data_IF_573879521796
#
_entry.id   IF_573879521796
#
_cell.length_a   1.000
_cell.length_b   1.000
_cell.length_c   1.000
_cell.angle_alpha   90.00
_cell.angle_beta   90.00
_cell.angle_gamma   90.00
#
_symmetry.space_group_name_H-M   'P 1'
#
loop_
_entity.id
_entity.type
_entity.pdbx_description
1 polymer ?
#
# COMPACT_ATOMS: atom_id res chain seq x y z
N UNK A 1 -62.76 -4.22 -9.36
CA UNK A 1 -61.82 -5.24 -8.48
C UNK A 1 -60.66 -4.79 -8.89
N UNK A 2 -60.26 -4.28 -7.48
CA UNK A 2 -58.79 -3.90 -7.60
C UNK A 2 -58.44 -3.03 -8.30
N UNK A 3 -58.02 -1.80 -8.56
CA UNK A 3 -56.73 -0.96 -8.77
C UNK A 3 -56.08 -0.75 -7.29
N UNK A 4 -54.77 -0.63 -7.47
CA UNK A 4 -54.19 -0.14 -6.04
C UNK A 4 -53.19 0.69 -6.29
N UNK A 5 -53.17 1.76 -6.74
CA UNK A 5 -52.11 3.18 -6.45
C UNK A 5 -51.65 3.13 -5.11
N UNK A 6 -50.58 3.38 -5.38
CA UNK A 6 -49.68 3.67 -3.61
C UNK A 6 -48.72 4.78 -4.52
N UNK A 7 -49.17 6.46 -4.25
CA UNK A 7 -48.62 7.40 -4.59
C UNK A 7 -47.06 7.62 -3.47
N UNK A 8 -46.19 7.49 -4.15
CA UNK A 8 -44.97 7.87 -3.20
C UNK A 8 -44.30 9.65 -3.61
N UNK A 9 -44.71 10.17 -2.68
CA UNK A 9 -44.08 11.47 -2.71
C UNK A 9 -42.53 11.81 -2.57
N UNK A 10 -42.03 11.81 -3.12
CA UNK A 10 -40.75 12.46 -2.85
C UNK A 10 -40.67 13.55 -2.23
N UNK A 11 -40.17 14.29 -1.28
CA UNK A 11 -39.81 15.20 -0.28
C UNK A 11 -38.54 15.64 -0.89
N UNK A 12 -38.36 16.78 -1.26
CA UNK A 12 -37.11 17.12 -1.93
C UNK A 12 -36.86 18.37 -0.65
N UNK A 13 -35.68 17.78 -0.10
CA UNK A 13 -35.23 18.61 1.30
C UNK A 13 -33.87 19.17 0.33
N UNK A 14 -34.09 20.89 0.33
CA UNK A 14 -33.05 21.36 -0.06
C UNK A 14 -32.67 22.18 1.33
N UNK A 15 -31.19 22.24 1.59
CA UNK A 15 -30.85 22.67 2.71
C UNK A 15 -30.53 24.18 2.23
N UNK A 16 -31.19 24.79 2.84
CA UNK A 16 -31.15 26.75 3.31
C UNK A 16 -30.94 26.23 4.55
N UNK A 17 -30.25 27.43 5.33
CA UNK A 17 -29.77 27.46 6.39
C UNK A 17 -29.61 26.69 7.13
N UNK A 18 -28.31 26.64 7.60
CA UNK A 18 -27.44 26.99 9.60
C UNK A 18 -26.28 26.25 8.87
N UNK A 19 -25.42 27.70 8.76
CA UNK A 19 -23.67 27.12 9.36
C UNK A 19 -23.56 26.83 10.77
N UNK A 20 -23.75 24.97 10.28
CA UNK A 20 -23.53 24.72 11.49
C UNK A 20 -22.09 24.67 11.88
N UNK A 21 -21.71 25.10 12.87
CA UNK A 21 -20.47 25.18 13.48
C UNK A 21 -19.57 24.30 12.99
N UNK A 22 -18.56 23.84 12.09
CA UNK A 22 -17.58 22.98 11.91
C UNK A 22 -17.39 22.29 12.92
N UNK A 23 -17.13 21.49 13.67
CA UNK A 23 -15.99 21.43 14.49
C UNK A 23 -14.64 21.69 14.59
N UNK A 24 -14.29 22.42 15.18
CA UNK A 24 -12.49 22.69 15.11
C UNK A 24 -12.06 21.38 15.18
N UNK A 25 -11.27 21.88 13.85
CA UNK A 25 -9.98 21.24 13.63
C UNK A 25 -9.28 20.58 14.42
N UNK A 26 -10.00 19.30 15.55
CA UNK A 26 -9.06 18.28 16.78
C UNK A 26 -8.10 18.15 15.79
N UNK A 27 -6.71 18.69 15.24
CA UNK A 27 -5.41 17.99 15.56
C UNK A 27 -5.05 17.23 16.96
N UNK A 28 -6.14 15.76 16.88
CA UNK A 28 -5.54 15.17 18.17
C UNK A 28 -4.39 14.36 17.72
N UNK A 29 -3.26 15.10 18.09
CA UNK A 29 -1.85 14.37 18.17
C UNK A 29 -2.28 13.51 19.28
N UNK A 30 -2.57 12.42 18.58
CA UNK A 30 -2.67 11.27 19.65
C UNK A 30 -1.79 10.46 20.12
N UNK A 31 -2.29 10.72 21.61
CA UNK A 31 -0.80 10.67 23.03
C UNK A 31 -0.80 8.97 22.65
N UNK A 32 0.22 8.59 21.44
CA UNK A 32 0.74 7.03 21.82
C UNK A 32 1.43 6.79 22.80
N UNK A 33 0.62 5.71 23.58
CA UNK A 33 1.29 5.04 24.64
C UNK A 33 2.11 3.57 24.21
N UNK A 34 3.40 3.25 24.31
CA UNK A 34 3.79 2.24 24.29
C UNK A 34 4.62 1.56 25.23
N UNK A 35 4.80 0.52 25.62
CA UNK A 35 5.63 -0.40 26.34
C UNK A 35 5.66 -1.96 26.27
N UNK A 36 6.97 -2.33 26.51
CA UNK A 36 6.83 -3.54 27.06
C UNK A 36 7.46 -4.42 28.06
N UNK A 37 7.24 -5.70 28.07
CA UNK A 37 7.72 -6.75 29.27
C UNK A 37 8.71 -7.25 28.84
N UNK A 38 8.83 -8.55 29.02
CA UNK A 38 9.71 -9.17 28.61
C UNK A 38 8.95 -10.55 27.41
N UNK A 39 7.81 -10.66 27.91
CA UNK A 39 6.91 -11.07 27.06
C UNK A 39 5.90 -10.46 26.21
N UNK A 40 5.47 -9.66 26.31
CA UNK A 40 4.25 -8.51 26.15
C UNK A 40 4.86 -7.45 25.59
N UNK A 41 4.13 -7.07 24.50
CA UNK A 41 4.48 -5.30 24.55
C UNK A 41 2.79 -4.81 24.39
N UNK A 42 2.53 -3.15 24.75
CA UNK A 42 1.20 -2.54 24.98
C UNK A 42 1.47 -1.70 23.91
N UNK A 43 0.54 -1.10 23.15
CA UNK A 43 0.41 -0.33 22.56
C UNK A 43 -1.80 0.63 22.70
N UNK A 44 -1.47 1.64 23.34
CA UNK A 44 -2.42 2.37 23.55
C UNK A 44 -3.42 1.46 24.25
N UNK A 45 -3.03 0.68 25.21
CA UNK A 45 -3.63 -0.08 26.03
C UNK A 45 -3.82 -1.61 25.54
N UNK A 46 -3.65 -1.66 24.44
CA UNK A 46 -3.89 -3.53 23.66
C UNK A 46 -2.13 -3.83 23.39
N UNK A 47 -2.71 -5.13 24.81
CA UNK A 47 -1.60 -5.96 25.21
C UNK A 47 -1.46 -7.12 24.19
N UNK A 48 -0.14 -7.35 23.56
CA UNK A 48 0.03 -8.81 22.55
C UNK A 48 0.79 -9.87 23.55
N UNK A 49 0.86 -10.67 23.35
CA UNK A 49 1.45 -11.98 23.74
C UNK A 49 2.55 -12.32 22.49
N UNK A 50 3.80 -12.61 22.81
CA UNK A 50 4.57 -12.54 21.59
C UNK A 50 4.48 -14.17 21.61
N UNK A 51 4.61 -15.13 22.24
CA UNK A 51 4.15 -16.28 22.57
C UNK A 51 2.82 -16.66 21.59
N UNK A 52 1.69 -15.89 22.03
CA UNK A 52 0.47 -15.99 20.72
C UNK A 52 0.62 -15.66 19.44
N UNK A 53 1.64 -14.70 19.31
CA UNK A 53 1.28 -14.00 17.88
C UNK A 53 2.76 -15.25 17.15
N UNK A 54 3.60 -15.80 17.61
CA UNK A 54 4.27 -16.65 17.46
C UNK A 54 5.26 -17.92 18.39
N UNK A 55 5.31 -18.63 18.48
CA UNK A 55 5.41 -19.84 19.55
C UNK A 55 7.35 -19.71 19.91
N UNK A 56 7.97 -19.83 18.83
CA UNK A 56 9.21 -19.36 18.64
C UNK A 56 10.30 -18.16 18.97
N UNK A 57 9.03 -17.00 19.52
CA UNK A 57 9.21 -15.71 20.22
C UNK A 57 9.59 -15.67 21.97
N UNK A 58 11.22 -15.66 22.18
CA UNK A 58 11.15 -15.60 23.76
C UNK A 58 11.16 -14.62 24.12
N UNK A 59 11.46 -12.98 23.82
CA UNK A 59 11.72 -12.29 24.37
C UNK A 59 11.25 -11.29 23.37
N UNK A 60 10.87 -10.09 24.39
CA UNK A 60 10.91 -8.35 23.44
C UNK A 60 11.95 -7.52 23.79
N UNK A 61 12.58 -7.14 22.83
CA UNK A 61 14.18 -6.69 22.85
C UNK A 61 13.94 -5.36 23.14
N UNK A 62 12.87 -4.48 22.20
CA UNK A 62 12.65 -3.20 22.25
C UNK A 62 11.26 -2.82 21.42
N UNK A 63 10.57 -1.57 21.87
CA UNK A 63 9.98 -1.11 21.22
C UNK A 63 9.63 -0.01 21.14
N UNK A 64 9.70 0.73 19.97
CA UNK A 64 9.73 2.40 19.56
C UNK A 64 8.59 2.90 18.59
N UNK A 65 8.48 3.62 18.34
CA UNK A 65 7.65 4.14 17.37
C UNK A 65 8.74 5.27 16.20
N UNK A 66 8.56 4.67 14.97
CA UNK A 66 8.19 5.39 13.56
C UNK A 66 7.60 5.84 12.97
N UNK A 67 7.38 7.74 12.73
CA UNK A 67 5.95 8.40 12.06
C UNK A 67 4.67 7.15 12.49
N UNK A 68 3.51 6.98 12.04
CA UNK A 68 2.45 5.88 12.30
C UNK A 68 2.60 4.67 13.15
N UNK A 69 3.80 4.55 13.07
CA UNK A 69 3.93 2.91 13.49
C UNK A 69 4.71 2.60 14.94
N UNK A 70 4.53 1.90 15.67
CA UNK A 70 5.33 1.09 16.77
C UNK A 70 5.39 -0.11 16.25
N UNK A 71 6.57 -0.51 16.33
CA UNK A 71 8.08 -1.61 15.66
C UNK A 71 8.16 -2.43 17.42
N UNK A 72 7.80 -3.30 17.53
CA UNK A 72 8.18 -4.34 18.46
C UNK A 72 9.37 -5.35 17.87
N UNK A 73 10.52 -5.10 18.49
CA UNK A 73 11.90 -5.79 18.04
C UNK A 73 11.58 -7.52 18.85
N UNK A 74 11.45 -8.23 18.31
CA UNK A 74 11.12 -9.66 19.40
C UNK A 74 12.10 -10.62 19.17
N UNK A 75 13.02 -11.11 20.27
CA UNK A 75 14.11 -12.22 19.65
C UNK A 75 13.43 -13.96 19.75
N UNK A 76 13.92 -14.28 18.48
CA UNK A 76 13.40 -15.65 18.37
C UNK A 76 14.59 -16.97 18.72
N UNK A 77 15.66 -16.33 17.98
CA UNK A 77 16.85 -17.32 17.87
C UNK A 77 18.51 -16.23 17.57
N UNK A 78 19.23 -16.74 17.52
CA UNK A 78 20.40 -16.25 16.79
C UNK A 78 20.42 -15.35 15.85
N UNK A 79 20.23 -15.94 15.08
CA UNK A 79 20.56 -15.54 13.62
C UNK A 79 18.85 -14.93 13.23
N UNK A 80 18.16 -14.48 13.71
CA UNK A 80 16.81 -13.76 13.23
C UNK A 80 15.90 -13.68 14.47
N UNK A 81 15.26 -12.81 14.55
CA UNK A 81 13.92 -11.97 15.43
C UNK A 81 12.89 -11.60 14.14
N UNK A 82 11.82 -11.39 15.00
CA UNK A 82 10.57 -10.90 14.47
C UNK A 82 9.96 -9.23 14.67
N UNK A 83 10.08 -8.90 13.52
CA UNK A 83 9.34 -7.20 14.25
C UNK A 83 8.15 -7.04 13.77
N UNK A 84 7.14 -6.83 14.94
CA UNK A 84 5.66 -6.34 14.64
C UNK A 84 5.11 -4.78 14.43
N UNK A 85 4.83 -4.29 13.36
CA UNK A 85 4.48 -3.25 12.97
C UNK A 85 2.80 -3.21 13.25
N UNK A 86 2.99 -2.13 14.42
CA UNK A 86 1.46 -1.60 14.92
C UNK A 86 1.42 -0.33 14.04
N UNK A 87 0.10 -0.45 12.96
CA UNK A 87 -0.05 0.99 12.71
C UNK A 87 -1.29 1.62 13.80
N UNK A 88 -1.04 3.03 14.46
CA UNK A 88 -1.83 4.01 15.27
C UNK A 88 -3.18 3.96 15.46
N UNK A 89 -3.59 4.37 13.99
CA UNK A 89 -4.67 4.74 13.64
C UNK A 89 -5.49 3.02 13.52
N UNK A 90 -5.08 2.24 13.05
CA UNK A 90 -5.89 0.86 12.87
C UNK A 90 -5.81 0.37 14.47
N UNK A 91 -4.76 0.72 15.12
CA UNK A 91 -4.58 -0.44 16.47
C UNK A 91 -4.25 -1.78 15.77
N UNK A 92 -3.72 -2.19 14.99
CA UNK A 92 -3.52 -3.89 14.34
C UNK A 92 -2.28 -3.38 13.63
N UNK A 93 -2.00 -5.11 14.17
CA UNK A 93 -0.17 -5.09 13.68
C UNK A 93 -0.75 -5.69 11.98
N UNK A 94 -0.47 -5.16 11.39
CA UNK A 94 -0.31 -4.75 9.81
C UNK A 94 0.80 -5.46 9.39
N UNK A 95 2.06 -5.79 9.61
CA UNK A 95 3.02 -6.17 8.93
C UNK A 95 3.87 -6.85 10.36
N UNK A 96 4.64 -8.37 9.42
CA UNK A 96 5.18 -9.25 10.18
C UNK A 96 6.84 -9.47 9.67
N UNK A 97 7.56 -8.97 10.18
CA UNK A 97 9.24 -8.79 8.98
C UNK A 97 9.62 -10.03 10.25
N UNK A 98 10.09 -11.04 9.88
CA UNK A 98 11.18 -12.08 10.25
C UNK A 98 12.53 -11.79 9.97
N UNK A 99 13.53 -10.94 10.73
CA UNK A 99 14.93 -10.84 9.99
C UNK A 99 15.72 -10.54 11.42
N UNK A 100 16.50 -9.52 11.26
CA UNK A 100 17.45 -9.17 11.79
C UNK A 100 17.90 -7.42 10.86
N UNK A 101 18.66 -6.77 11.98
CA UNK A 101 19.35 -5.57 11.24
C UNK A 101 18.12 -4.46 10.28
N UNK A 102 16.74 -4.83 11.32
CA UNK A 102 15.93 -3.48 10.35
C UNK A 102 16.59 -1.90 10.50
N UNK A 103 16.39 -1.60 9.24
CA UNK A 103 16.84 -0.25 9.28
C UNK A 103 15.94 0.41 8.08
N UNK A 104 15.48 1.77 8.32
CA UNK A 104 14.82 3.03 7.40
C UNK A 104 15.36 3.76 6.70
N UNK A 105 14.94 4.42 6.23
CA UNK A 105 15.28 6.16 5.72
C UNK A 105 14.51 7.17 6.43
N UNK A 106 15.15 8.09 7.06
CA UNK A 106 13.89 9.10 8.04
C UNK A 106 13.05 8.75 8.74
N UNK A 107 11.92 8.98 8.84
CA UNK A 107 10.61 9.04 9.89
C UNK A 107 9.84 7.95 8.55
N UNK A 108 10.26 7.21 7.89
CA UNK A 108 9.32 6.20 7.14
C UNK A 108 9.66 5.29 6.87
N UNK A 109 8.84 3.99 7.54
CA UNK A 109 8.82 2.69 7.65
C UNK A 109 8.53 1.95 6.56
N UNK A 110 8.30 2.54 5.57
CA UNK A 110 8.08 2.15 4.20
C UNK A 110 9.22 1.21 3.53
N UNK A 111 10.47 2.66 3.49
CA UNK A 111 11.26 2.82 3.12
C UNK A 111 12.68 1.30 3.44
N UNK A 112 12.12 0.74 4.98
CA UNK A 112 12.64 -0.24 5.77
C UNK A 112 13.41 -1.33 4.66
N UNK A 113 14.27 -1.92 5.00
CA UNK A 113 15.36 -2.76 4.28
C UNK A 113 15.44 -3.43 5.90
N UNK A 114 15.49 -4.99 6.06
CA UNK A 114 15.85 -6.00 6.63
C UNK A 114 16.47 -7.51 6.26
N UNK A 115 17.50 -8.26 6.91
CA UNK A 115 18.32 -8.96 6.51
C UNK A 115 17.67 -10.34 7.22
N UNK A 116 18.11 -11.60 6.45
CA UNK A 116 17.46 -12.51 7.09
C UNK A 116 18.86 -13.65 6.12
N UNK A 117 19.91 -13.84 7.30
CA UNK A 117 20.97 -14.52 6.84
C UNK A 117 21.56 -13.74 6.21
N UNK A 118 22.11 -13.74 4.96
CA UNK A 118 22.82 -13.22 4.47
C UNK A 118 22.44 -12.52 3.16
N UNK A 119 20.96 -12.75 2.59
CA UNK A 119 20.13 -11.64 1.91
C UNK A 119 19.60 -10.30 2.58
N UNK A 120 19.65 -9.52 1.83
CA UNK A 120 18.65 -8.55 2.23
C UNK A 120 17.55 -7.93 1.57
N UNK A 121 16.37 -7.71 2.39
CA UNK A 121 15.01 -7.45 1.75
C UNK A 121 14.53 -6.05 2.27
N UNK A 122 13.82 -5.37 1.13
CA UNK A 122 12.37 -4.54 1.49
C UNK A 122 11.23 -4.85 1.92
N UNK A 123 10.67 -3.34 1.97
CA UNK A 123 9.56 -3.67 3.01
C UNK A 123 8.45 -4.41 2.36
N UNK A 124 9.06 -4.52 0.95
CA UNK A 124 8.31 -5.49 0.16
C UNK A 124 7.86 -6.97 0.34
N UNK A 125 9.18 -7.32 1.18
CA UNK A 125 9.78 -8.88 1.23
C UNK A 125 10.40 -9.28 -0.12
N UNK A 126 10.96 -8.31 -1.09
CA UNK A 126 11.47 -8.63 -1.90
C UNK A 126 13.13 -8.51 -2.04
N UNK A 127 13.82 -8.99 -2.31
CA UNK A 127 15.07 -9.21 -2.19
C UNK A 127 15.81 -7.91 -3.02
N UNK A 128 16.72 -7.16 -1.96
CA UNK A 128 17.25 -5.81 -2.56
C UNK A 128 18.61 -6.75 -3.17
N UNK A 129 19.33 -7.81 -1.88
CA UNK A 129 21.08 -7.89 -2.28
C UNK A 129 20.71 -9.64 -2.10
N UNK A 130 21.03 -10.32 -2.30
CA UNK A 130 21.66 -12.15 -2.33
C UNK A 130 23.15 -12.24 -1.97
N UNK A 131 23.01 -12.61 -0.90
CA UNK A 131 25.28 -12.61 -0.40
C UNK A 131 25.12 -14.34 -1.01
N UNK A 132 26.14 -14.87 -0.23
CA UNK A 132 26.46 -16.42 -0.39
C UNK A 132 25.34 -16.76 0.88
N UNK A 133 25.50 -18.32 1.04
CA UNK A 133 24.75 -18.93 2.11
C UNK A 133 25.58 -18.76 3.26
N UNK A 134 27.04 -18.40 3.45
CA UNK A 134 27.59 -18.46 4.33
C UNK A 134 27.88 -17.15 5.13
N UNK A 135 27.72 -16.00 4.11
CA UNK A 135 27.73 -14.99 4.69
C UNK A 135 26.44 -14.16 5.37
N UNK A 136 26.79 -14.13 6.55
CA UNK A 136 25.38 -13.71 7.14
C UNK A 136 26.32 -11.99 7.80
N UNK A 137 24.45 -11.29 7.60
CA UNK A 137 25.01 -9.80 7.53
C UNK A 137 24.46 -8.81 8.83
N UNK A 138 25.73 -8.52 9.10
CA UNK A 138 26.15 -7.98 10.56
C UNK A 138 25.46 -6.22 10.67
N UNK A 139 25.25 -5.85 9.56
CA UNK A 139 25.00 -4.21 9.49
C UNK A 139 24.17 -3.79 8.50
N UNK A 140 23.81 -3.28 8.58
CA UNK A 140 22.76 -2.79 7.06
C UNK A 140 22.40 -0.79 7.55
N UNK A 141 23.37 -0.30 6.87
CA UNK A 141 23.11 1.36 6.97
C UNK A 141 22.72 2.00 5.83
N UNK A 142 21.35 2.71 5.62
CA UNK A 142 21.32 4.10 4.11
C UNK A 142 22.32 5.35 4.25
N UNK A 143 22.98 5.43 2.93
CA UNK A 143 23.24 6.64 2.89
C UNK A 143 22.62 7.58 3.47
N UNK A 144 23.52 8.91 3.19
CA UNK A 144 22.69 10.17 3.52
C UNK A 144 21.45 10.78 2.33
N UNK A 145 21.36 10.29 1.52
CA UNK A 145 20.35 10.29 0.45
C UNK A 145 18.89 9.51 0.69
N UNK A 146 19.13 8.21 0.91
CA UNK A 146 18.13 7.30 0.79
C UNK A 146 18.04 6.75 -0.13
N UNK A 147 18.40 6.47 -1.02
CA UNK A 147 18.86 5.63 -2.13
C UNK A 147 19.23 4.62 -2.07
N UNK A 148 20.90 4.62 -1.58
CA UNK A 148 21.44 3.81 -1.08
C UNK A 148 21.95 2.80 0.02
N UNK A 149 22.19 1.66 0.25
CA UNK A 149 22.70 0.61 1.47
C UNK A 149 23.59 0.47 1.56
N UNK A 150 24.48 0.42 2.23
CA UNK A 150 25.85 -0.19 2.89
C UNK A 150 25.21 -1.81 3.60
N UNK A 151 25.86 -2.76 3.12
CA UNK A 151 25.93 -3.82 3.84
C UNK A 151 26.99 -4.48 4.50
N UNK A 152 27.05 -4.77 6.07
CA UNK A 152 28.50 -5.48 6.41
C UNK A 152 28.21 -6.59 6.39
N UNK A 153 28.66 -7.74 6.66
CA UNK A 153 29.05 -9.04 6.47
C UNK A 153 29.72 -9.35 7.81
N UNK A 154 29.32 -10.51 8.81
CA UNK A 154 30.40 -10.97 9.77
C UNK A 154 31.24 -11.52 9.30
N UNK A 155 32.08 -11.55 8.05
CA UNK A 155 33.06 -12.25 6.87
C UNK A 155 34.14 -10.74 7.21
N UNK A 156 33.72 -9.83 7.49
CA UNK A 156 34.34 -8.64 7.35
C UNK A 156 34.32 -7.60 5.63
N UNK A 157 32.90 -8.70 4.85
CA UNK A 157 33.23 -7.86 3.47
C UNK A 157 32.02 -6.63 3.51
N UNK A 158 32.07 -5.83 2.86
CA UNK A 158 30.79 -4.49 2.59
C UNK A 158 30.79 -4.56 1.18
N UNK A 159 29.38 -4.57 0.98
CA UNK A 159 28.93 -4.36 -0.62
C UNK A 159 27.34 -3.43 -0.12
N UNK A 160 27.12 -2.45 -1.53
CA UNK A 160 26.63 -1.24 -1.78
C UNK A 160 25.52 -1.65 -3.04
N UNK A 161 24.41 -1.22 -2.29
CA UNK A 161 23.07 -1.86 -3.17
C UNK A 161 22.42 -0.36 -2.81
N UNK A 162 21.45 -0.09 -4.19
CA UNK A 162 20.47 0.59 -4.59
C UNK A 162 19.16 0.48 -4.07
N UNK A 163 18.32 0.72 -3.35
CA UNK A 163 16.75 0.54 -2.66
C UNK A 163 16.06 1.37 -3.67
N UNK A 164 15.01 0.47 -4.56
CA UNK A 164 14.15 1.40 -5.00
C UNK A 164 12.99 1.39 -3.85
N UNK A 165 12.65 2.98 -3.53
CA UNK A 165 11.76 3.10 -3.02
C UNK A 165 10.51 3.74 -4.22
N UNK A 166 9.89 3.26 -5.41
CA UNK A 166 9.28 3.70 -6.32
C UNK A 166 7.54 3.61 -5.70
N UNK A 167 7.56 2.93 -4.76
CA UNK A 167 5.73 2.59 -4.21
C UNK A 167 5.53 3.45 -3.28
N UNK A 168 6.40 4.43 -2.93
CA UNK A 168 6.07 5.80 -1.46
C UNK A 168 4.71 5.95 -2.23
N UNK A 169 3.70 6.67 -3.39
CA UNK A 169 2.59 6.82 -3.33
C UNK A 169 1.33 6.15 -2.81
N UNK A 170 1.96 4.67 -2.81
CA UNK A 170 0.75 3.49 -2.56
C UNK A 170 0.78 3.51 -1.70
N UNK A 171 1.93 3.92 -0.33
CA UNK A 171 1.83 3.71 0.83
C UNK A 171 1.45 5.09 1.42
N UNK A 172 1.59 6.26 0.76
CA UNK A 172 0.75 7.64 1.12
C UNK A 172 -0.71 7.15 1.19
N UNK A 173 -1.22 6.39 -0.28
CA UNK A 173 -2.43 6.62 -0.26
C UNK A 173 -3.35 5.50 0.79
N UNK A 174 -2.27 4.53 1.25
CA UNK A 174 -2.41 3.68 2.27
C UNK A 174 -2.63 4.20 3.39
N UNK A 175 -2.16 5.54 3.75
CA UNK A 175 -2.06 6.55 4.77
C UNK A 175 -3.32 6.82 5.28
N UNK A 176 -3.73 7.84 4.00
CA UNK A 176 -4.99 8.06 3.54
C UNK A 176 -5.86 7.28 4.02
N UNK A 177 -6.27 6.39 3.95
CA UNK A 177 -7.06 4.73 4.37
C UNK A 177 -7.15 4.54 5.17
N UNK A 178 -6.35 4.80 5.72
CA UNK A 178 -6.13 4.32 7.63
C UNK A 178 -6.58 5.26 8.24
N UNK A 179 -6.46 6.69 8.12
CA UNK A 179 -7.12 7.87 8.44
C UNK A 179 -7.36 9.41 7.62
N UNK A 180 -8.37 9.38 6.94
CA UNK A 180 -8.74 9.98 5.97
C UNK A 180 -8.71 11.65 6.39
N UNK A 181 -7.64 12.41 6.04
CA UNK A 181 -6.94 13.62 6.02
C UNK A 181 -6.89 14.26 4.90
N UNK A 182 -7.16 15.61 4.77
CA UNK A 182 -6.86 16.05 3.72
C UNK A 182 -5.30 16.51 3.41
N UNK A 183 -4.44 16.47 5.15
CA UNK A 183 -2.98 16.72 4.65
C UNK A 183 -2.58 15.11 4.11
N UNK A 184 -3.50 13.89 4.71
CA UNK A 184 -2.62 12.66 4.03
C UNK A 184 -3.03 12.81 2.48
N UNK A 185 -3.77 13.27 1.94
CA UNK A 185 -4.82 13.22 0.88
C UNK A 185 -3.56 13.78 -0.03
N UNK A 186 -3.20 15.22 0.53
CA UNK A 186 -2.16 16.18 -0.28
C UNK A 186 -0.55 15.44 -0.04
N UNK A 187 -0.67 14.55 1.50
CA UNK A 187 1.09 13.48 1.22
C UNK A 187 0.65 13.03 -0.25
N UNK A 188 0.03 12.09 -0.36
CA UNK A 188 -0.23 10.92 -1.56
C UNK A 188 -0.29 11.63 -2.94
N UNK A 189 -1.29 13.01 -2.92
CA UNK A 189 -1.05 13.80 -4.38
C UNK A 189 0.24 14.61 -4.67
N UNK A 190 1.18 14.84 -3.62
CA UNK A 190 2.72 15.58 -4.11
C UNK A 190 2.88 14.51 -5.20
N UNK A 191 3.34 13.07 -4.64
CA UNK A 191 3.66 12.06 -5.40
C UNK A 191 3.00 12.65 -7.62
N UNK A 192 1.83 12.89 -7.53
CA UNK A 192 1.19 12.65 -8.58
C UNK A 192 1.68 14.02 -9.67
N UNK A 193 1.82 13.56 -10.64
CA UNK A 193 2.25 14.34 -12.22
C UNK A 193 0.84 15.12 -12.14
N UNK A 194 1.40 16.06 -12.32
CA UNK A 194 0.24 17.40 -12.75
C UNK A 194 -0.89 17.26 -13.42
N UNK A 195 -0.72 16.48 -14.67
CA UNK A 195 -1.31 15.85 -15.40
C UNK A 195 -2.30 14.43 -15.36
N UNK A 196 -1.76 13.94 -14.04
CA UNK A 196 -2.40 12.73 -13.76
C UNK A 196 -3.93 12.61 -13.37
N UNK A 197 -4.34 11.46 -14.03
CA UNK A 197 -5.79 11.20 -14.03
C UNK A 197 -6.25 9.87 -13.12
N UNK A 198 -5.60 9.00 -12.74
CA UNK A 198 -5.86 7.88 -11.53
C UNK A 198 -4.48 7.68 -11.39
N UNK A 199 -4.83 7.02 -10.22
CA UNK A 199 -3.46 6.30 -9.94
C UNK A 199 -3.94 4.50 -9.51
N UNK A 200 -3.27 3.68 -10.21
CA UNK A 200 -3.16 2.50 -10.20
C UNK A 200 -2.22 1.14 -9.38
N UNK A 201 -2.55 0.08 -9.11
CA UNK A 201 -1.81 -0.93 -8.49
C UNK A 201 -1.91 -2.18 -8.98
N UNK A 202 -1.21 -2.90 -9.47
CA UNK A 202 -0.90 -4.28 -9.60
C UNK A 202 -0.58 -5.00 -8.02
N UNK A 203 -1.63 -6.02 -7.85
CA UNK A 203 -1.44 -6.83 -6.52
C UNK A 203 -0.59 -6.47 -5.66
N UNK A 204 -1.36 -5.35 -4.88
CA UNK A 204 -0.64 -4.50 -3.65
C UNK A 204 0.07 -5.52 -2.57
N UNK A 205 1.05 -5.30 -1.69
CA UNK A 205 1.10 -5.77 -0.80
C UNK A 205 0.49 -5.98 0.56
N UNK A 206 0.09 -6.94 1.04
CA UNK A 206 -1.27 -7.27 2.01
C UNK A 206 -1.74 -6.37 3.09
N UNK A 207 -0.77 -5.34 3.51
CA UNK A 207 -0.98 -4.49 4.77
C UNK A 207 -1.56 -3.36 3.79
N UNK A 208 -1.56 -3.65 2.55
CA UNK A 208 -2.77 -2.65 1.59
C UNK A 208 -3.50 -2.65 0.94
N UNK A 209 -3.62 -3.86 0.51
CA UNK A 209 -4.72 -4.68 0.03
C UNK A 209 -5.67 -5.04 1.28
N UNK A 210 -5.38 -4.99 2.29
CA UNK A 210 -6.56 -5.32 3.70
C UNK A 210 -7.49 -3.53 3.35
N UNK A 211 -6.95 -2.94 3.21
CA UNK A 211 -7.54 -1.34 3.73
C UNK A 211 -8.55 -0.91 1.98
N UNK A 212 -8.28 -1.79 0.89
CA UNK A 212 -8.57 -1.77 -0.09
C UNK A 212 -10.12 -1.99 -0.29
N UNK A 213 -11.18 -1.86 -0.82
CA UNK A 213 -12.25 -2.49 -0.97
C UNK A 213 -12.30 -3.83 -2.10
N UNK A 214 -13.49 -4.63 -1.34
CA UNK A 214 -13.20 -6.27 -1.90
C UNK A 214 -13.35 -5.90 -3.55
N UNK A 215 -12.12 -7.22 -3.81
CA UNK A 215 -12.10 -6.59 -5.55
C UNK A 215 -13.28 -7.36 -6.25
N UNK A 216 -13.78 -7.29 -7.18
CA UNK A 216 -14.75 -7.91 -8.54
C UNK A 216 -14.38 -9.26 -9.47
N UNK A 217 -15.05 -10.18 -9.08
CA UNK A 217 -14.55 -11.36 -9.28
C UNK A 217 -13.96 -11.41 -11.09
N UNK A 218 -12.85 -11.40 -11.94
CA UNK A 218 -12.96 -11.62 -13.22
C UNK A 218 -12.70 -12.89 -13.67
N UNK A 219 -11.49 -13.37 -13.07
CA UNK A 219 -10.91 -14.56 -13.13
C UNK A 219 -11.41 -15.64 -11.82
N UNK A 220 -11.73 -16.64 -12.33
CA UNK A 220 -11.68 -17.66 -10.81
C UNK A 220 -10.29 -17.97 -10.54
N UNK A 221 -9.53 -18.28 -9.06
CA UNK A 221 -8.51 -18.84 -8.58
C UNK A 221 -7.34 -18.10 -8.63
N UNK A 222 -7.54 -16.72 -9.12
CA UNK A 222 -6.48 -15.72 -8.98
C UNK A 222 -5.77 -15.30 -7.63
N UNK A 223 -4.96 -15.44 -7.22
CA UNK A 223 -4.71 -13.74 -6.35
C UNK A 223 -4.47 -12.63 -6.32
N UNK A 224 -4.06 -12.90 -7.59
CA UNK A 224 -4.05 -11.25 -8.85
C UNK A 224 -5.17 -10.00 -8.36
N UNK A 225 -4.90 -8.91 -8.13
CA UNK A 225 -5.90 -7.68 -7.89
C UNK A 225 -5.05 -6.42 -8.53
N UNK A 226 -6.29 -6.33 -10.25
CA UNK A 226 -5.63 -4.67 -10.50
C UNK A 226 -6.52 -3.86 -9.67
N UNK A 227 -6.15 -2.83 -9.03
CA UNK A 227 -7.11 -1.76 -7.89
C UNK A 227 -6.73 -0.65 -8.76
N UNK A 228 -7.55 0.16 -8.95
CA UNK A 228 -7.46 1.87 -9.23
C UNK A 228 -8.43 2.71 -8.25
N UNK A 229 -7.87 3.77 -8.25
CA UNK A 229 -8.02 4.76 -7.52
C UNK A 229 -8.25 6.13 -8.01
N UNK A 230 -9.05 7.14 -7.35
CA UNK A 230 -9.64 8.34 -8.42
C UNK A 230 -8.99 9.56 -7.93
N UNK A 231 -8.61 10.82 -8.31
CA UNK A 231 -7.93 11.60 -7.78
C UNK A 231 -8.77 12.90 -7.88
N UNK A 232 -10.22 12.69 -8.57
CA UNK A 232 -10.81 13.62 -8.48
C UNK A 232 -12.59 13.07 -8.67
N UNK A 233 -13.59 13.84 -8.12
CA UNK A 233 -14.74 13.56 -8.08
C UNK A 233 -15.04 13.53 -9.55
N UNK A 234 -16.62 12.68 -9.48
CA UNK A 234 -16.97 12.10 -10.59
C UNK A 234 -16.19 11.10 -11.38
N UNK A 235 -15.15 10.87 -11.11
CA UNK A 235 -13.88 9.87 -12.47
C UNK A 235 -14.95 8.74 -13.04
N UNK A 236 -15.19 8.60 -14.27
CA UNK A 236 -15.65 7.36 -14.79
C UNK A 236 -14.08 6.42 -15.02
N UNK A 237 -14.77 5.57 -14.75
CA UNK A 237 -14.17 4.12 -14.89
C UNK A 237 -14.35 3.35 -15.15
N UNK A 238 -14.06 2.76 -16.49
CA UNK A 238 -14.62 1.36 -17.52
C UNK A 238 -12.99 0.49 -17.58
N UNK A 239 -13.33 -0.70 -17.49
CA UNK A 239 -12.67 -2.05 -17.35
C UNK A 239 -13.53 -2.59 -18.52
N UNK A 240 -12.56 -2.76 -19.81
CA UNK A 240 -12.65 -2.86 -21.09
C UNK A 240 -11.91 -4.68 -21.70
N UNK A 241 -12.68 -5.59 -22.30
CA UNK A 241 -12.10 -6.74 -22.17
C UNK A 241 -11.77 -6.28 -23.95
N UNK A 242 -10.49 -6.92 -24.45
CA UNK A 242 -10.12 -6.59 -25.99
C UNK A 242 -8.68 -6.95 -25.82
N UNK A 243 -8.03 -6.55 -27.34
CA UNK A 243 -6.39 -6.78 -27.72
C UNK A 243 -5.53 -5.92 -28.01
N UNK A 244 -4.30 -6.34 -27.78
CA UNK A 244 -3.33 -5.46 -28.52
C UNK A 244 -2.51 -5.21 -29.82
N UNK A 245 -3.22 -4.11 -30.50
CA UNK A 245 -3.21 -4.07 -31.50
C UNK A 245 -1.29 -4.23 -31.48
N UNK A 246 -0.21 -5.27 -32.42
CA UNK A 246 0.74 -5.51 -32.24
C UNK A 246 1.50 -4.20 -33.49
N UNK A 247 0.94 -3.77 -34.71
CA UNK A 247 1.37 -2.99 -35.35
C UNK A 247 1.37 -1.72 -35.12
N UNK A 248 0.26 -1.16 -33.99
CA UNK A 248 0.31 0.21 -33.65
C UNK A 248 0.46 0.35 -31.66
N UNK A 249 0.59 -0.81 -31.23
CA UNK A 249 0.67 -0.73 -29.67
C UNK A 249 -0.54 -0.04 -29.14
N UNK A 250 -1.73 0.29 -29.70
CA UNK A 250 -2.95 0.53 -29.15
C UNK A 250 -3.67 -0.35 -28.86
N UNK A 251 -4.83 -0.81 -27.75
CA UNK A 251 -5.60 -1.54 -27.47
C UNK A 251 -6.72 -1.12 -27.74
N UNK A 252 -7.44 -1.89 -28.73
CA UNK A 252 -8.78 -2.25 -29.15
C UNK A 252 -9.72 -3.57 -28.61
N UNK A 253 -10.56 -2.39 -27.56
CA UNK A 253 -11.54 -2.73 -27.14
C UNK A 253 -12.66 -3.25 -27.39
N UNK A 254 -12.99 -4.74 -27.24
CA UNK A 254 -14.24 -5.37 -27.64
C UNK A 254 -15.66 -5.11 -26.85
N UNK A 255 -15.42 -5.22 -25.43
CA UNK A 255 -16.69 -4.72 -25.22
C UNK A 255 -16.29 -4.59 -23.89
N UNK A 256 -17.61 -3.55 -22.70
CA UNK A 256 -16.99 -3.08 -21.31
C UNK A 256 -17.17 -4.35 -20.79
N UNK A 257 -16.21 -4.53 -19.44
CA UNK A 257 -16.39 -5.65 -18.79
C UNK A 257 -17.46 -4.87 -17.58
N UNK A 258 -16.83 -3.68 -17.09
CA UNK A 258 -17.58 -3.53 -16.21
C UNK A 258 -17.34 -1.41 -16.19
N UNK A 259 -17.97 -1.16 -15.60
CA UNK A 259 -18.09 0.53 -15.46
C UNK A 259 -18.49 0.95 -14.10
N UNK A 260 -17.84 2.38 -13.32
CA UNK A 260 -18.71 2.80 -12.39
C UNK A 260 -18.18 4.20 -12.36
N UNK A 261 -18.32 4.79 -11.56
CA UNK A 261 -18.15 6.04 -11.27
C UNK A 261 -17.41 6.44 -10.00
N UNK A 262 -16.15 6.95 -9.93
CA UNK A 262 -15.75 7.12 -7.89
C UNK A 262 -15.36 8.66 -7.88
N UNK A 263 -15.78 8.85 -6.72
CA UNK A 263 -15.30 10.28 -5.81
C UNK A 263 -13.60 10.60 -6.25
N UNK A 264 -13.24 11.55 -5.44
CA UNK A 264 -11.82 11.58 -5.12
C UNK A 264 -11.45 10.48 -3.70
N UNK A 265 -10.07 10.12 -3.95
CA UNK A 265 -10.01 8.84 -3.28
C UNK A 265 -10.49 7.56 -3.15
N UNK A 266 -11.63 7.33 -3.86
CA UNK A 266 -12.51 6.13 -3.66
C UNK A 266 -11.34 5.34 -4.88
N UNK A 267 -12.03 3.80 -4.48
CA UNK A 267 -11.18 3.17 -5.07
C UNK A 267 -11.70 1.75 -6.28
N UNK A 268 -11.67 0.77 -6.52
CA UNK A 268 -12.04 -0.18 -7.14
C UNK A 268 -10.81 -1.34 -7.17
N UNK A 269 -11.29 -2.43 -6.89
CA UNK A 269 -10.62 -3.56 -7.57
C UNK A 269 -11.02 -4.63 -8.65
N UNK A 270 -10.04 -4.93 -9.22
CA UNK A 270 -10.36 -6.12 -10.08
C UNK A 270 -9.96 -7.39 -9.97
N UNK A 271 -10.49 -8.61 -9.47
CA UNK A 271 -9.60 -9.90 -9.16
C UNK A 271 -9.29 -10.26 -10.64
N UNK A 272 -8.46 -10.32 -11.32
CA UNK A 272 -7.84 -11.17 -12.74
C UNK A 272 -6.79 -11.49 -12.98
N UNK A 273 -6.19 -12.39 -13.86
CA UNK A 273 -4.88 -12.43 -14.00
C UNK A 273 -4.75 -11.40 -14.95
N UNK A 274 -3.46 -11.12 -14.60
CA UNK A 274 -2.09 -9.94 -14.98
C UNK A 274 -1.80 -10.12 -16.10
N UNK A 275 -1.70 -10.60 -16.87
CA UNK A 275 -0.37 -10.48 -18.15
C UNK A 275 0.74 -10.26 -17.63
N UNK A 276 2.46 -11.13 -17.81
CA UNK A 276 3.32 -11.24 -18.31
C UNK A 276 3.27 -10.20 -19.82
N UNK A 277 2.44 -10.50 -20.51
CA UNK A 277 2.40 -10.43 -22.01
C UNK A 277 1.95 -9.43 -22.29
N UNK A 278 0.98 -9.50 -23.70
CA UNK A 278 -0.23 -8.77 -24.13
C UNK A 278 -0.97 -8.56 -23.20
N UNK A 279 -2.04 -7.44 -22.68
CA UNK A 279 -2.67 -6.98 -22.14
C UNK A 279 -3.51 -7.39 -23.18
N UNK A 280 -4.79 -8.54 -22.27
CA UNK A 280 -6.42 -8.72 -22.57
C UNK A 280 -7.73 -7.81 -22.06
N UNK A 281 -7.43 -6.59 -20.97
CA UNK A 281 -7.79 -5.56 -20.49
C UNK A 281 -7.22 -4.66 -20.91
N UNK A 282 -8.00 -3.38 -20.40
CA UNK A 282 -7.42 -2.16 -20.34
C UNK A 282 -8.57 -1.18 -19.29
N UNK A 283 -8.00 -0.42 -18.54
CA UNK A 283 -8.90 0.61 -17.89
C UNK A 283 -9.01 2.13 -18.46
N UNK A 284 -10.21 2.25 -18.51
CA UNK A 284 -10.12 3.64 -19.34
C UNK A 284 -10.87 4.87 -18.25
N UNK A 285 -10.10 5.93 -18.24
CA UNK A 285 -10.20 7.22 -17.47
C UNK A 285 -11.30 8.33 -17.93
N UNK A 286 -12.01 9.21 -17.13
CA UNK A 286 -12.55 10.12 -17.66
C UNK A 286 -12.64 11.12 -16.48
N UNK A 287 -11.65 11.81 -16.31
CA UNK A 287 -12.57 12.99 -14.67
C UNK A 287 -11.99 14.40 -15.18
N UNK A 288 -13.36 14.85 -15.37
CA UNK A 288 -13.54 16.19 -15.98
C UNK A 288 -13.14 16.81 -17.38
N UNK A 289 -11.67 17.22 -17.91
CA UNK A 289 -11.13 17.02 -19.47
C UNK A 289 -9.89 16.37 -19.30
N UNK A 290 -9.60 15.56 -18.22
CA UNK A 290 -8.49 14.64 -18.55
C UNK A 290 -8.67 13.21 -19.33
N UNK A 291 -8.07 12.80 -19.61
CA UNK A 291 -8.12 11.21 -20.03
C UNK A 291 -7.15 10.28 -19.99
N UNK A 292 -7.07 8.86 -19.44
CA UNK A 292 -6.50 8.10 -19.32
C UNK A 292 -6.84 7.04 -20.02
N UNK A 293 -5.67 6.20 -20.06
CA UNK A 293 -5.83 4.40 -20.62
C UNK A 293 -4.69 4.03 -20.20
N UNK A 294 -4.73 3.10 -18.96
CA UNK A 294 -4.10 1.99 -18.58
C UNK A 294 -4.59 0.56 -18.70
N UNK A 295 -3.78 -0.25 -20.12
CA UNK A 295 -3.61 -1.05 -20.37
C UNK A 295 -3.37 -2.10 -19.32
N UNK A 296 -4.23 -3.27 -18.63
CA UNK A 296 -3.97 -4.08 -17.59
C UNK A 296 -2.80 -5.42 -17.95
N UNK A 297 -1.66 -4.87 -17.88
CA UNK A 297 -0.46 -5.92 -17.39
C UNK A 297 0.68 -5.46 -16.44
N UNK A 298 1.54 -6.22 -15.89
CA UNK A 298 2.73 -5.57 -15.00
C UNK A 298 2.73 -4.66 -14.74
N UNK A 299 3.12 -3.63 -14.76
CA UNK A 299 3.50 -2.65 -14.11
C UNK A 299 4.93 -2.05 -14.65
N UNK A 300 5.85 -2.95 -14.08
CA UNK A 300 6.85 -3.29 -14.29
C UNK A 300 7.62 -4.88 -14.59
N UNK A 301 8.64 -5.32 -15.34
CA UNK A 301 9.03 -6.35 -14.99
C UNK A 301 10.72 -6.26 -14.93
N UNK A 302 11.05 -5.07 -14.26
CA UNK A 302 12.49 -5.06 -14.23
C UNK A 302 12.61 -4.15 -12.13
N UNK A 303 11.35 -4.06 -11.87
CA UNK A 303 11.91 -3.19 -10.53
C UNK A 303 10.14 -3.97 -10.10
N UNK A 304 10.05 -4.20 -8.85
CA UNK A 304 9.00 -4.83 -7.93
C UNK A 304 8.12 -3.69 -8.03
N UNK A 305 7.83 -2.40 -8.67
CA UNK A 305 7.11 -1.74 -8.55
C UNK A 305 5.35 -2.06 -8.48
N UNK A 306 4.58 -2.01 -7.60
CA UNK A 306 3.49 -2.15 -7.36
C UNK A 306 2.10 -0.97 -7.47
N UNK A 307 2.49 0.16 -7.49
CA UNK A 307 1.75 1.13 -8.00
C UNK A 307 2.26 1.95 -8.53
N UNK A 308 1.45 2.59 -9.90
CA UNK A 308 1.71 4.14 -10.55
C UNK A 308 0.77 5.20 -11.07
N UNK A 309 1.06 6.57 -11.48
CA UNK A 309 0.12 7.33 -12.01
C UNK A 309 -0.06 7.14 -13.24
N UNK A 310 -1.92 7.34 -14.11
CA UNK A 310 -1.89 6.83 -14.93
C UNK A 310 -2.17 8.78 -15.56
N UNK A 311 -1.39 8.68 -16.34
CA UNK A 311 -1.39 10.25 -16.86
C UNK A 311 -2.58 10.81 -17.92
N UNK A 312 -3.09 11.63 -18.33
CA UNK A 312 -3.53 12.15 -19.60
C UNK A 312 -2.65 12.28 -20.72
N UNK A 313 -3.00 11.71 -21.62
CA UNK A 313 -2.99 12.24 -23.38
C UNK A 313 -3.13 13.31 -23.72
#
# INVERSE_FOLDING_TARGET
MSDSDTDSTWVSITPEGDEADLPATVEDDINVSFSHDDRSFTVNGKTYDIAELNDGSTAVMDVWQTGDWIIADCHINPHFGMYYLVNIYTGNIEKRIRGTNLTWCGDDITTAVYSVMGDVYNFKDHIVYSGSDDDEIYDIKYNTSGDEITIETFGGNTYTEYVDNDDTAMYRYADYLRYPTEDRWNEFMRQAPENAVAFVMDTPPEEVAALLPHPEEFTTDTPECFCVVSLEDDTSVRLARGDMDTNTWEFKPSYTAHSTTLNRGEACGYRMVIPEGLPSYAVYFIAGNKRGICPVSILTGMTDRCGEFVVSE
#
